data_IF_478190550725
#
_entry.id   IF_478190550725
#
_cell.length_a   1.000
_cell.length_b   1.000
_cell.length_c   1.000
_cell.angle_alpha   90.00
_cell.angle_beta   90.00
_cell.angle_gamma   90.00
#
_symmetry.space_group_name_H-M   'P 1'
#
loop_
_entity.id
_entity.type
_entity.pdbx_description
1 polymer ?
#
# COMPACT_ATOMS: atom_id res chain seq x y z
N UNK A 1 -36.84 5.70 -21.39
CA UNK A 1 -37.00 4.81 -20.53
C UNK A 1 -35.85 3.50 -21.14
N UNK A 2 -35.84 3.46 -22.09
CA UNK A 2 -34.13 2.20 -22.25
C UNK A 2 -32.70 2.66 -21.97
N UNK A 3 -33.06 3.66 -21.77
CA UNK A 3 -31.39 4.64 -21.49
C UNK A 3 -31.80 4.35 -19.63
N UNK A 4 -32.75 5.25 -19.39
CA UNK A 4 -32.50 5.18 -17.77
C UNK A 4 -32.39 3.76 -17.21
N UNK A 5 -32.84 2.70 -17.89
CA UNK A 5 -32.45 1.28 -17.38
C UNK A 5 -31.08 0.94 -17.62
N UNK A 6 -30.70 1.23 -18.70
CA UNK A 6 -29.24 1.05 -18.92
C UNK A 6 -27.82 1.78 -17.81
N UNK A 7 -28.43 3.15 -17.34
CA UNK A 7 -27.57 3.70 -16.57
C UNK A 7 -27.73 2.84 -15.02
N UNK A 8 -29.17 2.47 -14.62
CA UNK A 8 -29.22 1.32 -13.45
C UNK A 8 -28.50 0.20 -13.36
N UNK A 9 -28.34 -0.52 -14.59
CA UNK A 9 -27.70 -1.37 -14.37
C UNK A 9 -26.27 -1.57 -14.54
N UNK A 10 -25.77 -0.44 -14.97
CA UNK A 10 -24.28 0.08 -14.66
C UNK A 10 -24.20 0.34 -13.29
N UNK A 11 -24.78 1.42 -12.80
CA UNK A 11 -25.23 1.50 -10.99
C UNK A 11 -24.81 0.72 -10.35
N UNK A 12 -25.93 -0.45 -10.32
CA UNK A 12 -25.78 -2.10 -9.99
C UNK A 12 -24.31 -2.54 -9.85
N UNK A 13 -24.00 -2.64 -11.27
CA UNK A 13 -22.74 -3.46 -11.26
C UNK A 13 -21.54 -2.66 -10.30
N UNK A 14 -21.55 -1.45 -10.13
CA UNK A 14 -20.33 -0.70 -9.94
C UNK A 14 -20.64 -0.73 -8.05
N UNK A 15 -21.62 -0.82 -7.55
CA UNK A 15 -22.22 -1.41 -6.13
C UNK A 15 -21.24 -2.74 -5.96
N UNK A 16 -20.70 -2.50 -4.50
CA UNK A 16 -20.11 -3.16 -4.15
C UNK A 16 -21.10 -4.64 -3.79
N UNK A 17 -20.81 -5.95 -3.63
CA UNK A 17 -21.38 -7.22 -3.20
C UNK A 17 -22.61 -7.01 -2.38
N UNK A 18 -22.06 -6.45 -0.83
CA UNK A 18 -23.09 -6.69 -0.06
C UNK A 18 -24.62 -5.44 -0.58
N UNK A 19 -24.00 -5.02 -1.24
CA UNK A 19 -25.60 -3.56 -1.54
C UNK A 19 -26.46 -4.27 -2.88
N UNK A 20 -25.80 -5.47 -3.17
CA UNK A 20 -26.49 -5.60 -4.28
C UNK A 20 -28.14 -5.62 -4.26
N UNK A 21 -28.49 -6.02 -3.39
CA UNK A 21 -30.20 -5.68 -3.24
C UNK A 21 -30.51 -4.28 -3.52
N UNK A 22 -29.70 -3.17 -2.92
CA UNK A 22 -29.81 -1.54 -3.24
C UNK A 22 -30.20 -1.33 -5.11
N UNK A 23 -29.12 -2.24 -5.87
CA UNK A 23 -29.49 -2.32 -7.29
C UNK A 23 -30.51 -2.97 -7.89
N UNK A 24 -31.35 -3.92 -7.02
CA UNK A 24 -32.77 -4.18 -6.99
C UNK A 24 -33.67 -3.30 -7.10
N UNK A 25 -33.58 -2.69 -5.97
CA UNK A 25 -34.31 -1.42 -5.52
C UNK A 25 -34.17 -0.35 -6.58
N UNK A 26 -33.06 -0.14 -7.07
CA UNK A 26 -33.31 1.18 -7.76
C UNK A 26 -33.60 0.68 -9.47
N UNK A 27 -34.10 -0.54 -9.54
CA UNK A 27 -34.15 -1.10 -10.74
C UNK A 27 -36.15 -1.03 -10.62
N UNK A 28 -36.55 -1.29 -9.21
CA UNK A 28 -38.19 -0.96 -9.47
C UNK A 28 -38.43 0.31 -9.46
N UNK A 29 -37.67 1.03 -8.30
CA UNK A 29 -37.60 2.52 -8.41
C UNK A 29 -37.76 3.59 -9.73
N UNK A 30 -36.75 2.78 -10.97
CA UNK A 30 -36.81 3.47 -12.23
C UNK A 30 -37.76 3.04 -13.35
N UNK A 31 -38.33 1.93 -13.04
CA UNK A 31 -39.80 1.37 -13.38
C UNK A 31 -40.77 1.80 -13.21
N UNK A 32 -41.12 2.26 -11.80
CA UNK A 32 -42.22 3.27 -11.62
C UNK A 32 -42.28 4.46 -12.12
N UNK A 33 -40.90 5.48 -12.26
CA UNK A 33 -41.30 6.49 -12.80
C UNK A 33 -41.61 6.66 -14.35
N UNK A 34 -42.89 7.23 -14.22
CA UNK A 34 -43.51 7.03 -15.17
C UNK A 34 -43.08 8.08 -16.69
N UNK A 35 -42.30 8.90 -15.69
CA UNK A 35 -41.79 10.01 -17.01
C UNK A 35 -40.20 10.17 -17.08
N UNK A 36 -39.63 9.81 -18.67
CA UNK A 36 -38.39 9.53 -19.38
C UNK A 36 -37.37 10.78 -18.32
N UNK A 37 -37.18 11.88 -18.66
CA UNK A 37 -36.45 12.41 -18.45
C UNK A 37 -36.21 12.37 -16.49
N UNK A 38 -37.14 12.26 -15.74
CA UNK A 38 -37.17 12.33 -14.32
C UNK A 38 -36.52 10.64 -14.02
N UNK A 39 -36.80 9.78 -14.36
CA UNK A 39 -36.64 8.73 -14.63
C UNK A 39 -34.80 8.21 -14.94
N UNK A 40 -34.58 8.94 -15.99
CA UNK A 40 -32.96 9.26 -15.80
C UNK A 40 -31.99 10.15 -15.11
N UNK A 41 -32.56 11.36 -14.53
CA UNK A 41 -32.50 12.03 -13.42
C UNK A 41 -31.70 10.80 -12.26
N UNK A 42 -33.08 10.55 -12.10
CA UNK A 42 -33.15 9.29 -10.67
C UNK A 42 -31.66 8.02 -11.53
N UNK A 43 -31.53 7.56 -12.62
CA UNK A 43 -30.55 6.67 -12.52
C UNK A 43 -29.02 7.23 -12.48
N UNK A 44 -29.10 8.43 -12.50
CA UNK A 44 -27.77 9.30 -12.57
C UNK A 44 -27.41 9.53 -11.49
N UNK A 45 -28.35 9.97 -10.32
CA UNK A 45 -28.14 10.12 -9.01
C UNK A 45 -27.65 9.56 -8.53
N UNK A 46 -28.52 7.70 -9.16
CA UNK A 46 -27.67 6.58 -8.51
C UNK A 46 -26.59 6.03 -8.83
N UNK A 47 -25.99 6.36 -10.10
CA UNK A 47 -24.93 5.89 -10.63
C UNK A 47 -23.92 6.93 -9.88
N UNK A 48 -24.19 8.31 -9.58
CA UNK A 48 -22.91 8.52 -8.96
C UNK A 48 -22.60 8.66 -7.53
N UNK A 49 -23.60 8.11 -6.70
CA UNK A 49 -23.69 7.75 -5.46
C UNK A 49 -23.10 6.23 -5.50
N UNK A 50 -23.74 5.63 -6.30
CA UNK A 50 -22.77 4.14 -6.74
C UNK A 50 -21.40 4.36 -6.72
N UNK A 51 -20.87 5.48 -7.45
CA UNK A 51 -19.57 5.99 -8.01
C UNK A 51 -18.71 6.31 -6.88
N UNK A 52 -19.05 7.11 -6.09
CA UNK A 52 -19.26 7.41 -4.80
C UNK A 52 -18.64 6.56 -3.54
N UNK A 53 -19.47 5.83 -3.46
CA UNK A 53 -19.31 4.69 -2.31
C UNK A 53 -18.25 3.72 -2.76
N UNK A 54 -18.30 3.30 -4.39
CA UNK A 54 -17.21 2.45 -4.19
C UNK A 54 -15.82 3.33 -4.38
N UNK A 55 -15.53 4.72 -4.65
CA UNK A 55 -14.57 5.63 -4.45
C UNK A 55 -14.28 5.73 -3.20
N UNK A 56 -15.19 5.48 -2.25
CA UNK A 56 -14.93 5.34 -0.93
C UNK A 56 -14.24 4.25 -0.24
N UNK A 57 -14.79 3.21 -0.59
CA UNK A 57 -14.29 1.60 -0.25
C UNK A 57 -12.93 1.76 -0.69
N UNK A 58 -12.57 1.93 -2.04
CA UNK A 58 -11.60 1.47 -2.15
C UNK A 58 -10.00 2.67 -1.47
N UNK A 59 -10.66 3.82 -1.29
CA UNK A 59 -10.00 4.73 -0.80
C UNK A 59 -9.51 4.58 0.93
N UNK A 60 -10.39 3.64 1.09
CA UNK A 60 -10.14 3.13 2.36
C UNK A 60 -9.08 2.21 2.90
N UNK A 61 -9.54 0.72 2.03
CA UNK A 61 -8.85 -0.17 1.61
C UNK A 61 -7.47 0.07 0.88
N UNK A 62 -7.25 1.33 0.57
CA UNK A 62 -5.80 1.05 0.36
C UNK A 62 -5.34 2.29 1.12
N UNK A 63 -5.93 2.87 1.87
CA UNK A 63 -5.08 3.43 3.19
C UNK A 63 -4.75 2.82 4.09
N UNK A 64 -6.04 1.66 4.30
CA UNK A 64 -5.85 0.56 5.46
C UNK A 64 -4.51 -0.01 4.96
N UNK A 65 -4.14 -0.64 3.94
CA UNK A 65 -2.77 -0.87 3.37
C UNK A 65 -1.68 -0.24 3.52
N UNK A 66 -1.96 0.80 3.28
CA UNK A 66 -0.73 2.15 3.73
C UNK A 66 -0.03 2.44 4.70
N UNK A 67 -1.38 1.94 5.86
CA UNK A 67 -1.24 2.00 7.08
C UNK A 67 -0.30 0.62 8.12
N UNK A 68 -1.13 -0.51 7.21
CA UNK A 68 -0.62 -1.59 7.71
C UNK A 68 0.92 -1.91 7.39
N UNK A 69 1.05 -1.49 6.12
CA UNK A 69 2.46 -1.88 5.78
C UNK A 69 3.25 -0.95 6.46
N UNK A 70 2.86 0.48 6.50
CA UNK A 70 4.11 1.63 7.01
C UNK A 70 4.20 1.40 8.69
N UNK A 71 3.06 0.80 9.57
CA UNK A 71 3.35 0.07 10.43
C UNK A 71 4.42 -1.09 10.79
N UNK A 72 4.15 -2.14 9.94
CA UNK A 72 5.19 -3.15 10.29
C UNK A 72 6.16 -2.31 10.00
N UNK A 73 6.62 -1.61 8.83
CA UNK A 73 7.83 -1.59 7.97
C UNK A 73 8.55 -0.23 9.00
N UNK A 74 7.54 0.44 10.23
CA UNK A 74 8.66 1.51 11.13
C UNK A 74 8.63 0.53 12.25
N UNK A 75 8.09 -0.45 12.64
CA UNK A 75 8.80 -1.54 13.60
C UNK A 75 9.84 -1.73 13.15
N UNK A 76 10.27 -2.38 11.95
CA UNK A 76 11.59 -2.82 11.51
C UNK A 76 12.79 -1.79 11.85
N UNK A 77 11.81 -0.01 12.24
CA UNK A 77 13.29 0.60 11.73
C UNK A 77 13.31 0.82 13.00
N UNK A 78 12.41 0.85 14.11
CA UNK A 78 12.59 0.68 15.39
C UNK A 78 13.39 -0.32 16.02
N UNK A 79 13.16 -1.45 15.79
CA UNK A 79 13.98 -2.58 16.02
C UNK A 79 15.30 -2.25 15.74
N UNK A 80 16.14 -1.82 14.47
CA UNK A 80 17.73 -1.56 13.93
C UNK A 80 18.05 -0.27 14.56
N UNK A 81 17.22 0.62 15.45
CA UNK A 81 17.76 1.90 16.25
C UNK A 81 17.81 1.20 17.70
N UNK A 82 17.11 0.15 18.12
CA UNK A 82 17.12 -0.46 19.57
C UNK A 82 18.13 -1.05 19.50
N UNK A 83 18.67 -2.51 18.44
CA UNK A 83 19.93 -2.65 18.03
C UNK A 83 21.16 -2.07 17.91
N UNK A 84 21.19 -0.40 17.48
CA UNK A 84 22.35 0.46 17.44
C UNK A 84 22.43 1.29 18.96
N UNK A 85 21.13 1.63 19.42
CA UNK A 85 21.52 1.57 21.16
C UNK A 85 21.98 0.96 21.87
N UNK A 86 21.61 -0.46 21.74
CA UNK A 86 22.11 -1.50 22.52
C UNK A 86 23.76 -1.91 22.51
N UNK A 87 24.13 -1.54 21.11
CA UNK A 87 25.53 -1.50 20.28
C UNK A 87 26.09 -0.59 21.05
N UNK A 88 25.57 0.90 21.13
CA UNK A 88 26.52 1.69 21.44
C UNK A 88 26.64 1.98 23.00
N UNK A 89 25.71 1.24 23.48
CA UNK A 89 25.54 1.21 25.54
C UNK A 89 26.26 0.22 25.97
N UNK A 90 26.81 -1.22 25.13
CA UNK A 90 27.90 -1.79 26.01
C UNK A 90 26.91 -3.09 26.07
N UNK A 91 25.43 -2.82 25.53
CA UNK A 91 24.55 -4.24 25.73
C UNK A 91 24.63 -5.12 25.23
N UNK A 92 25.52 -4.99 24.04
CA UNK A 92 25.67 -6.56 23.33
C UNK A 92 26.62 -7.32 23.36
N UNK A 93 26.50 -8.84 23.15
CA UNK A 93 26.69 -9.89 24.14
C UNK A 93 28.52 -9.69 23.35
N UNK A 94 28.52 -9.12 21.96
CA UNK A 94 29.90 -8.67 21.73
C UNK A 94 30.13 -7.87 21.23
N UNK A 95 31.27 -6.48 21.08
CA UNK A 95 32.25 -5.63 20.35
C UNK A 95 31.27 -5.43 19.41
N UNK A 96 30.62 -4.29 19.14
CA UNK A 96 30.48 -4.42 17.59
C UNK A 96 31.02 -2.89 17.26
N UNK A 97 30.86 -3.47 16.27
CA UNK A 97 32.49 -2.70 15.13
C UNK A 97 31.42 -1.58 15.11
N UNK A 98 32.17 0.27 14.65
CA UNK A 98 31.81 0.97 14.48
C UNK A 98 30.99 1.16 13.55
N UNK A 99 31.52 0.83 12.22
CA UNK A 99 30.57 0.80 10.89
C UNK A 99 29.41 -0.32 10.58
N UNK A 100 29.59 -1.53 11.49
CA UNK A 100 27.81 -1.87 11.99
C UNK A 100 27.33 -0.76 12.69
N UNK A 101 27.78 -0.25 13.46
CA UNK A 101 26.72 1.12 13.88
C UNK A 101 26.36 2.02 12.85
N UNK A 102 26.64 2.29 11.98
CA UNK A 102 26.54 3.21 11.45
C UNK A 102 25.81 3.01 9.73
N UNK A 103 25.66 1.15 9.79
CA UNK A 103 24.81 0.31 8.50
C UNK A 103 23.25 0.23 9.93
N UNK A 104 23.28 -0.20 10.54
CA UNK A 104 22.11 -0.08 11.37
C UNK A 104 21.51 0.82 11.71
N UNK A 105 22.50 2.07 12.03
CA UNK A 105 21.47 3.32 12.00
C UNK A 105 20.58 3.60 10.98
N UNK A 106 21.55 3.73 9.34
CA UNK A 106 20.80 3.96 8.11
C UNK A 106 19.82 3.17 8.26
N UNK A 107 19.53 1.73 8.63
CA UNK A 107 18.84 0.79 7.98
C UNK A 107 17.33 1.35 8.61
N UNK A 108 17.50 1.53 10.45
CA UNK A 108 17.10 2.13 11.10
C UNK A 108 15.93 3.41 10.57
N UNK A 109 16.70 4.62 10.21
CA UNK A 109 16.32 5.94 9.54
C UNK A 109 15.46 5.64 8.25
N UNK A 110 16.20 4.66 7.44
CA UNK A 110 15.50 4.66 6.58
C UNK A 110 14.16 3.79 6.11
N UNK A 111 14.21 2.99 7.38
CA UNK A 111 12.51 1.88 7.53
C UNK A 111 11.64 3.13 7.60
N UNK A 112 12.45 4.04 8.89
CA UNK A 112 11.12 5.05 9.19
C UNK A 112 10.75 6.04 8.44
N UNK A 113 12.07 6.49 7.43
CA UNK A 113 11.56 7.48 6.38
C UNK A 113 10.70 6.86 5.28
N UNK A 114 10.91 5.81 5.13
CA UNK A 114 9.87 4.93 4.31
C UNK A 114 8.28 4.71 4.67
N UNK A 115 8.30 4.35 6.03
CA UNK A 115 6.97 4.23 6.39
C UNK A 115 6.41 5.39 6.28
N UNK A 116 7.10 6.47 6.99
CA UNK A 116 6.32 8.00 7.12
C UNK A 116 6.05 7.89 5.31
N UNK A 117 6.84 7.65 4.57
CA UNK A 117 6.40 7.83 3.22
C UNK A 117 5.43 7.39 2.26
N UNK A 118 5.14 6.08 3.04
CA UNK A 118 4.05 5.42 2.73
C UNK A 118 2.63 5.79 3.23
N UNK A 119 3.06 6.14 4.89
CA UNK A 119 1.82 6.78 4.97
C UNK A 119 1.21 7.79 4.54
N UNK A 120 2.13 8.83 4.52
CA UNK A 120 1.62 10.18 4.04
C UNK A 120 1.83 10.08 2.42
N UNK A 121 1.57 8.55 1.67
CA UNK A 121 2.26 8.85 0.59
C UNK A 121 3.00 10.04 -0.35
N UNK A 122 3.95 10.18 0.25
CA UNK A 122 5.32 10.39 -1.15
C UNK A 122 5.85 9.37 -1.36
N UNK A 123 6.01 8.93 -3.08
CA UNK A 123 6.40 8.18 -3.61
C UNK A 123 8.06 8.20 -3.61
N UNK A 124 8.54 9.81 -3.54
CA UNK A 124 10.01 10.02 -3.78
C UNK A 124 10.49 9.74 -2.54
N UNK A 125 10.34 10.19 -1.40
CA UNK A 125 10.64 9.64 -0.64
C UNK A 125 10.78 7.92 0.49
N UNK A 126 9.63 7.72 -0.42
CA UNK A 126 9.70 6.27 0.25
C UNK A 126 10.67 5.42 -0.60
N UNK A 127 10.77 6.22 -1.88
CA UNK A 127 11.81 5.18 -3.26
C UNK A 127 13.29 5.53 -2.45
N UNK A 128 13.26 6.97 -2.18
CA UNK A 128 14.63 6.82 -1.77
C UNK A 128 15.12 6.43 -0.90
N UNK A 129 14.25 6.22 0.10
CA UNK A 129 14.14 5.38 1.50
C UNK A 129 14.52 3.67 1.64
N UNK A 130 13.75 3.65 0.58
CA UNK A 130 14.22 1.90 0.36
C UNK A 130 15.32 1.84 -0.46
N UNK A 131 15.82 2.36 -1.32
CA UNK A 131 17.16 2.57 -1.62
C UNK A 131 17.86 2.96 -0.92
N UNK A 132 18.30 3.69 -0.04
CA UNK A 132 19.11 3.66 0.84
C UNK A 132 19.49 2.54 2.38
N UNK A 133 18.36 1.74 2.51
CA UNK A 133 18.33 0.86 3.06
C UNK A 133 18.97 -0.26 2.03
N UNK A 134 18.52 -0.35 1.15
CA UNK A 134 19.17 -1.55 -0.26
C UNK A 134 20.57 -1.28 -0.25
N UNK A 135 21.06 -0.02 -1.20
CA UNK A 135 22.54 -0.03 -1.35
C UNK A 135 23.27 -0.11 -0.35
N UNK A 136 23.57 0.51 0.98
CA UNK A 136 24.47 -0.57 1.68
C UNK A 136 24.51 -2.31 2.05
N UNK A 137 23.34 -2.85 2.35
CA UNK A 137 23.07 -4.04 2.55
C UNK A 137 23.68 -4.93 1.13
N UNK A 138 23.61 -4.19 -0.14
CA UNK A 138 24.07 -4.93 -1.69
C UNK A 138 25.21 -4.68 -1.43
N UNK A 139 25.75 -3.31 -1.16
CA UNK A 139 27.50 -3.65 -0.96
C UNK A 139 28.24 -4.47 -0.24
N UNK A 140 27.49 -4.62 1.09
CA UNK A 140 28.10 -5.41 2.15
C UNK A 140 27.56 -6.92 1.59
N UNK A 141 26.75 -7.45 0.93
CA UNK A 141 26.00 -8.96 0.68
C UNK A 141 27.43 -9.22 -0.58
N UNK A 142 27.82 -8.49 -1.72
CA UNK A 142 28.76 -8.42 -2.56
C UNK A 142 29.91 -8.49 -2.05
N UNK A 143 30.36 -7.71 -1.15
CA UNK A 143 31.66 -8.16 -0.43
C UNK A 143 31.92 -9.13 0.33
N UNK A 144 30.96 -9.82 1.18
CA UNK A 144 31.36 -10.71 2.22
C UNK A 144 31.01 -12.20 0.67
N UNK A 145 30.62 -12.08 0.30
CA UNK A 145 30.68 -13.12 -1.18
C UNK A 145 32.13 -13.17 -1.92
N UNK A 146 32.18 -12.17 -2.33
CA UNK A 146 33.49 -11.84 -2.87
C UNK A 146 34.78 -12.43 -1.77
N UNK A 147 34.63 -12.12 -0.14
CA UNK A 147 36.05 -12.16 0.42
C UNK A 147 35.53 -13.40 1.44
N UNK A 148 34.37 -14.17 0.89
CA UNK A 148 33.85 -15.62 1.92
C UNK A 148 33.57 -15.31 3.06
N UNK A 149 33.66 -13.95 3.39
CA UNK A 149 33.18 -13.80 4.96
C UNK A 149 31.73 -13.75 5.44
N UNK A 150 31.51 -15.17 5.85
CA UNK A 150 30.11 -15.23 6.41
C UNK A 150 29.95 -14.47 7.48
N UNK A 151 30.60 -13.27 7.87
CA UNK A 151 30.06 -12.38 8.82
C UNK A 151 28.84 -11.24 7.63
N UNK A 152 29.40 -11.05 6.90
CA UNK A 152 29.10 -10.44 6.07
C UNK A 152 27.42 -10.82 5.26
N UNK A 153 27.66 -12.05 4.87
CA UNK A 153 26.42 -12.84 4.68
C UNK A 153 25.53 -13.01 5.41
N UNK A 154 25.63 -13.17 6.87
CA UNK A 154 24.70 -12.50 8.04
C UNK A 154 23.88 -11.06 7.74
N UNK A 155 24.66 -10.30 6.78
CA UNK A 155 23.48 -8.97 6.62
C UNK A 155 22.58 -8.95 5.37
N UNK A 156 22.17 -10.46 4.43
CA UNK A 156 21.70 -10.33 3.14
C UNK A 156 19.93 -10.84 3.74
N UNK A 157 19.77 -11.00 5.01
CA UNK A 157 18.12 -11.38 5.81
C UNK A 157 17.24 -9.70 5.61
N UNK A 158 17.88 -8.42 5.80
CA UNK A 158 17.08 -7.53 5.38
C UNK A 158 16.18 -7.18 4.17
N UNK A 159 17.26 -8.34 3.03
CA UNK A 159 16.43 -7.78 1.73
C UNK A 159 15.44 -8.34 1.90
N UNK A 160 14.76 -9.44 2.29
CA UNK A 160 13.25 -10.51 1.83
C UNK A 160 12.29 -9.65 2.93
N UNK A 161 12.31 -8.60 3.50
CA UNK A 161 11.49 -7.57 4.39
C UNK A 161 11.17 -6.56 3.73
N UNK A 162 12.67 -5.80 3.18
CA UNK A 162 12.65 -4.52 2.19
C UNK A 162 12.07 -4.97 0.31
N UNK A 163 12.27 -6.22 0.23
CA UNK A 163 11.51 -6.97 -1.50
C UNK A 163 10.13 -7.17 -1.19
N UNK A 164 9.17 -7.38 0.25
CA UNK A 164 7.76 -7.27 0.61
C UNK A 164 7.41 -6.05 0.63
N UNK A 165 7.85 -5.37 1.00
CA UNK A 165 7.58 -3.88 1.32
C UNK A 165 7.69 -3.46 -0.03
N UNK A 166 8.67 -3.19 -0.78
CA UNK A 166 8.94 -3.19 -2.26
C UNK A 166 7.45 -3.10 -2.91
N UNK A 167 7.09 -4.82 -3.12
CA UNK A 167 5.85 -5.54 -3.45
C UNK A 167 4.70 -4.93 -2.83
N UNK A 168 4.24 -4.71 -1.63
CA UNK A 168 3.49 -3.74 -1.02
C UNK A 168 3.16 -2.75 -1.66
N UNK A 169 4.27 -2.13 -1.74
CA UNK A 169 3.43 -0.24 -2.15
C UNK A 169 3.36 -0.65 -3.57
N UNK A 170 4.13 -1.19 -4.53
CA UNK A 170 4.27 -1.22 -6.06
C UNK A 170 2.34 -2.01 -6.14
N UNK A 171 2.44 -2.81 -5.26
CA UNK A 171 0.86 -3.64 -5.00
C UNK A 171 -0.52 -2.65 -5.03
N UNK A 172 -0.29 -1.54 -3.84
CA UNK A 172 -0.78 -0.18 -3.69
C UNK A 172 -0.63 0.42 -4.83
N UNK A 173 0.05 1.04 -4.88
CA UNK A 173 0.85 2.24 -6.15
C UNK A 173 -0.60 1.70 -7.57
N UNK A 174 -0.51 0.13 -7.51
CA UNK A 174 -1.33 -0.31 -8.90
C UNK A 174 -2.74 -0.61 -8.71
N UNK A 175 -3.14 -1.08 -7.74
CA UNK A 175 -4.49 -0.85 -7.02
C UNK A 175 -4.90 0.89 -7.62
N UNK A 176 -4.09 1.74 -7.41
CA UNK A 176 -4.61 3.38 -7.15
C UNK A 176 -4.69 3.54 -8.81
N UNK A 177 -3.67 2.97 -9.45
CA UNK A 177 -3.33 3.20 -11.04
C UNK A 177 -4.50 2.29 -12.01
N UNK A 178 -4.76 1.35 -11.84
CA UNK A 178 -5.89 0.20 -12.20
C UNK A 178 -7.03 0.93 -12.79
N UNK A 179 -6.54 1.19 -14.32
CA UNK A 179 -8.07 1.86 -14.79
C UNK A 179 -9.35 1.10 -14.75
N UNK A 180 -9.85 1.84 -14.50
CA UNK A 180 -11.25 1.28 -13.54
C UNK A 180 -12.22 0.37 -14.93
N UNK A 181 -11.79 -0.92 -15.13
CA UNK A 181 -12.29 -1.85 -15.93
C UNK A 181 -13.64 -1.92 -15.65
N UNK A 182 -14.77 -1.27 -16.46
CA UNK A 182 -15.64 -1.74 -15.81
C UNK A 182 -16.19 -3.11 -16.29
N UNK A 183 -16.79 -4.07 -14.79
CA UNK A 183 -17.24 -5.20 -15.17
C UNK A 183 -17.75 -5.31 -15.97
N UNK A 184 -17.13 -5.93 -17.21
CA UNK A 184 -17.61 -6.69 -18.30
C UNK A 184 -18.76 -7.76 -17.81
N UNK A 185 -19.89 -7.71 -18.04
CA UNK A 185 -21.46 -8.12 -17.92
C UNK A 185 -21.73 -9.58 -18.43
#
# INVERSE_FOLDING_TARGET
>A
MKFALIVIDLAARVLPGHRQSWGEAMRAEVRAIESAPDALAFAGGCLWAALCERITVMKAIVFTGRLLVGLVTALYGAMFLVMMVNGLTGQSAQPVMPWVVVWVATMGLSHLAAAAGLVFWRPKLFWSAVALAVLPGLVLTVFGLATQASQFLRFAWPFLPLALLAGAALFLAWLERRPRRPIAA
#
